data_IF_943655079923
#
_entry.id   IF_943655079923
#
_cell.length_a   1.000
_cell.length_b   1.000
_cell.length_c   1.000
_cell.angle_alpha   90.00
_cell.angle_beta   90.00
_cell.angle_gamma   90.00
#
_symmetry.space_group_name_H-M   'P 1'
#
loop_
_entity.id
_entity.type
_entity.pdbx_description
1 polymer ?
#
# COMPACT_ATOMS: atom_id res chain seq x y z
N UNK A 1 -28.12 -4.13 -10.21
CA UNK A 1 -28.39 -3.60 -9.03
C UNK A 1 -26.98 -4.05 -8.11
N UNK A 2 -25.53 -3.89 -7.74
CA UNK A 2 -24.76 -3.77 -7.01
C UNK A 2 -24.39 -2.78 -6.08
N UNK A 3 -24.35 -2.66 -4.59
CA UNK A 3 -24.09 -1.62 -3.90
C UNK A 3 -22.72 -1.59 -3.75
N UNK A 4 -22.75 -0.35 -4.00
CA UNK A 4 -21.15 0.29 -3.59
C UNK A 4 -20.69 -0.84 -2.25
N UNK A 5 -19.77 -1.50 -2.51
CA UNK A 5 -19.40 -2.43 -1.20
C UNK A 5 -18.05 -1.50 -0.30
N UNK A 6 -18.50 -0.68 0.21
CA UNK A 6 -17.83 -0.17 1.56
C UNK A 6 -16.88 -1.13 1.91
N UNK A 7 -15.50 -1.21 1.26
CA UNK A 7 -14.42 -2.16 1.31
C UNK A 7 -13.75 -2.03 2.39
N UNK A 8 -13.55 -1.58 4.04
CA UNK A 8 -13.16 -1.82 4.97
C UNK A 8 -12.62 -3.22 5.40
N UNK A 9 -11.44 -3.04 3.97
CA UNK A 9 -10.28 -4.18 3.98
C UNK A 9 -10.14 -4.80 5.90
N UNK A 10 -9.39 -3.78 6.28
CA UNK A 10 -9.25 -3.91 8.00
C UNK A 10 -10.03 -3.46 9.10
N UNK A 11 -10.18 -4.07 10.11
CA UNK A 11 -10.43 -3.64 11.55
C UNK A 11 -10.10 -2.12 11.84
N UNK A 12 -10.93 -1.50 12.18
CA UNK A 12 -9.76 -0.16 12.94
C UNK A 12 -8.82 -0.24 13.75
N UNK A 13 -9.09 -1.30 14.65
CA UNK A 13 -8.15 -1.90 15.39
C UNK A 13 -7.00 -2.37 14.92
N UNK A 14 -6.89 -2.77 13.72
CA UNK A 14 -5.64 -3.27 12.84
C UNK A 14 -4.87 -1.60 12.16
N UNK A 15 -5.60 -0.91 12.06
CA UNK A 15 -5.46 0.32 10.92
C UNK A 15 -4.82 0.75 12.22
N UNK A 16 -5.21 1.02 13.52
CA UNK A 16 -4.58 1.70 14.67
C UNK A 16 -2.99 1.64 15.07
N UNK A 17 -3.50 -0.03 15.11
CA UNK A 17 -2.25 -0.50 15.49
C UNK A 17 -0.73 -0.74 14.56
N UNK A 18 -1.24 0.01 12.94
CA UNK A 18 -0.32 -0.08 12.12
C UNK A 18 0.62 1.07 11.96
N UNK A 19 -0.18 1.66 12.13
CA UNK A 19 -0.09 3.36 12.84
C UNK A 19 1.26 3.94 13.28
N UNK A 20 0.66 3.25 14.94
CA UNK A 20 1.29 3.51 16.13
C UNK A 20 2.79 2.70 15.69
N UNK A 21 3.44 1.20 15.42
CA UNK A 21 4.32 0.71 15.26
C UNK A 21 4.85 1.33 14.22
N UNK A 22 4.45 2.18 12.99
CA UNK A 22 5.25 2.61 12.31
C UNK A 22 5.88 3.79 12.51
N UNK A 23 4.96 5.00 13.70
CA UNK A 23 5.28 5.91 14.36
C UNK A 23 6.62 5.70 15.61
N UNK A 24 6.38 4.85 16.68
CA UNK A 24 6.89 4.27 17.02
C UNK A 24 8.14 3.71 16.36
N UNK A 25 8.48 3.14 15.43
CA UNK A 25 9.51 2.67 15.15
C UNK A 25 10.65 3.82 14.42
N UNK A 26 10.08 4.48 13.51
CA UNK A 26 10.54 6.12 13.13
C UNK A 26 10.69 6.58 14.36
N UNK A 27 9.90 7.03 15.27
CA UNK A 27 10.73 7.62 16.46
C UNK A 27 11.92 7.13 17.04
N UNK A 28 11.83 5.93 17.97
CA UNK A 28 13.03 4.91 18.42
C UNK A 28 14.37 5.63 17.28
N UNK A 29 13.64 5.31 15.88
CA UNK A 29 15.29 5.17 15.27
C UNK A 29 15.44 6.60 15.29
N UNK A 30 14.99 7.62 15.27
CA UNK A 30 15.07 9.31 15.34
C UNK A 30 16.22 9.81 16.53
N UNK A 31 15.23 9.07 17.96
CA UNK A 31 15.85 8.95 19.27
C UNK A 31 17.50 8.23 19.19
N UNK A 32 17.28 7.32 18.75
CA UNK A 32 18.85 6.52 18.48
C UNK A 32 19.68 7.56 17.66
N UNK A 33 19.60 7.99 16.61
CA UNK A 33 20.36 9.15 16.37
C UNK A 33 20.86 9.85 16.74
N UNK A 34 19.98 10.84 18.13
CA UNK A 34 20.24 11.71 18.39
C UNK A 34 20.91 11.58 19.65
N UNK A 35 20.96 10.23 20.14
CA UNK A 35 21.34 9.93 21.23
C UNK A 35 23.38 9.24 21.26
N UNK A 36 23.55 9.38 19.98
CA UNK A 36 24.54 8.90 19.19
C UNK A 36 25.74 9.69 19.27
N UNK A 37 27.09 9.22 20.30
CA UNK A 37 27.96 10.70 20.22
C UNK A 37 29.11 10.28 19.48
N UNK A 38 28.10 11.14 18.12
CA UNK A 38 29.04 10.97 16.86
C UNK A 38 29.18 12.70 16.15
N UNK A 39 29.50 12.92 15.78
CA UNK A 39 29.94 14.45 14.47
C UNK A 39 27.99 14.73 13.95
N UNK A 40 27.55 16.03 14.06
CA UNK A 40 25.94 15.98 13.72
C UNK A 40 26.05 15.45 12.09
N UNK A 41 27.67 15.67 11.52
CA UNK A 41 27.09 15.94 9.89
C UNK A 41 27.03 14.15 10.19
N UNK A 42 27.49 13.25 10.47
CA UNK A 42 26.98 11.47 10.38
C UNK A 42 25.73 11.66 10.71
N UNK A 43 25.45 12.26 11.87
CA UNK A 43 23.88 12.12 12.08
C UNK A 43 23.05 12.62 10.65
N UNK A 44 23.38 13.79 10.73
CA UNK A 44 22.67 14.34 9.42
C UNK A 44 22.28 13.11 7.99
N UNK A 45 23.68 12.34 7.85
CA UNK A 45 23.75 11.51 6.63
C UNK A 45 22.73 10.18 7.50
N UNK A 46 22.87 10.05 8.58
CA UNK A 46 21.93 8.81 9.21
C UNK A 46 20.55 9.17 8.74
N UNK A 47 19.97 10.45 9.12
CA UNK A 47 19.03 10.91 8.93
C UNK A 47 18.19 11.08 7.60
N UNK A 48 19.41 11.25 6.86
CA UNK A 48 18.99 11.01 5.35
C UNK A 48 18.55 9.76 4.97
N UNK A 49 19.15 9.10 5.30
CA UNK A 49 19.11 7.65 5.14
C UNK A 49 17.89 7.03 5.85
N UNK A 50 17.70 6.83 6.83
CA UNK A 50 15.75 6.80 7.18
C UNK A 50 15.05 7.54 6.13
N UNK A 51 15.18 9.16 6.07
CA UNK A 51 14.25 9.67 5.15
C UNK A 51 13.78 8.97 4.06
N UNK A 52 14.75 8.68 3.20
CA UNK A 52 14.55 8.16 2.13
C UNK A 52 14.65 6.74 2.21
N UNK A 53 14.72 5.86 2.94
CA UNK A 53 14.16 4.04 3.10
C UNK A 53 13.18 4.28 3.51
N UNK A 54 12.23 5.01 4.31
CA UNK A 54 10.93 5.21 4.59
C UNK A 54 9.87 6.06 3.18
N UNK A 55 10.39 6.37 2.97
CA UNK A 55 10.08 7.38 1.51
C UNK A 55 9.94 6.31 0.43
N UNK A 56 11.04 5.77 -0.06
CA UNK A 56 10.94 4.74 -1.29
C UNK A 56 10.09 3.77 -0.44
N UNK A 57 10.00 3.30 0.58
CA UNK A 57 9.11 1.33 1.12
C UNK A 57 7.43 2.32 0.61
N UNK A 58 7.58 3.65 1.01
CA UNK A 58 5.63 4.10 0.74
C UNK A 58 5.16 4.41 -0.62
N UNK A 59 6.67 4.81 -1.68
CA UNK A 59 6.37 4.60 -2.96
C UNK A 59 6.05 2.88 -3.50
N UNK A 60 7.14 2.50 -3.03
CA UNK A 60 7.04 0.74 -3.47
C UNK A 60 5.16 0.30 -2.56
N UNK A 61 5.16 0.27 -1.77
CA UNK A 61 3.71 0.09 -1.44
C UNK A 61 2.86 0.59 -2.66
N UNK A 62 2.52 1.67 -2.85
CA UNK A 62 1.54 2.23 -3.30
C UNK A 62 1.81 1.83 -5.28
N UNK A 63 2.55 1.36 -5.35
CA UNK A 63 3.10 0.73 -6.26
C UNK A 63 2.65 -0.95 -6.76
N UNK A 64 3.25 -1.41 -5.98
CA UNK A 64 2.67 -2.97 -5.33
C UNK A 64 0.96 -2.73 -5.21
N UNK A 65 0.23 -1.87 -4.35
CA UNK A 65 -1.21 -1.62 -4.44
C UNK A 65 -2.45 -1.10 -5.71
N UNK A 66 -1.33 -0.88 -6.68
CA UNK A 66 -1.62 -0.04 -7.88
C UNK A 66 -1.49 -1.41 -8.73
N UNK A 67 -0.92 -1.91 -8.36
CA UNK A 67 -0.72 -3.25 -9.49
C UNK A 67 -1.59 -4.14 -9.07
N UNK A 68 -2.21 -4.01 -8.07
CA UNK A 68 -2.98 -5.68 -7.80
C UNK A 68 -4.30 -4.87 -8.15
N UNK A 69 -4.90 -3.81 -7.76
CA UNK A 69 -6.03 -2.81 -8.12
C UNK A 69 -5.83 -3.26 -9.73
N UNK A 70 -5.32 -2.87 -10.57
CA UNK A 70 -5.20 -2.93 -11.46
C UNK A 70 -5.33 -4.24 -12.69
N UNK A 71 -4.44 -5.40 -11.91
CA UNK A 71 -4.88 -6.59 -12.66
C UNK A 71 -6.23 -7.25 -12.01
N UNK A 72 -7.08 -6.71 -10.72
CA UNK A 72 -8.72 -7.02 -10.45
C UNK A 72 -9.31 -6.09 -11.46
N UNK A 73 -9.15 -5.27 -11.64
CA UNK A 73 -10.24 -4.44 -12.91
C UNK A 73 -9.90 -5.16 -14.35
N UNK A 74 -8.65 -5.67 -14.62
CA UNK A 74 -8.68 -6.03 -15.67
C UNK A 74 -9.06 -7.19 -16.02
N UNK A 75 -9.29 -8.01 -14.93
CA UNK A 75 -9.97 -9.54 -14.98
C UNK A 75 -11.46 -9.33 -14.68
N UNK A 76 -12.05 -8.22 -14.09
CA UNK A 76 -13.46 -8.29 -14.19
C UNK A 76 -13.92 -7.56 -15.74
N UNK A 77 -13.26 -6.63 -16.38
CA UNK A 77 -13.55 -6.73 -17.57
C UNK A 77 -13.55 -7.27 -18.81
N UNK A 78 -12.49 -8.35 -18.48
CA UNK A 78 -12.52 -9.85 -19.27
C UNK A 78 -13.93 -10.48 -18.85
N UNK A 79 -14.20 -10.66 -17.72
CA UNK A 79 -15.23 -11.41 -17.47
C UNK A 79 -16.72 -11.45 -18.11
N UNK A 80 -16.39 -9.79 -18.13
CA UNK A 80 -17.93 -9.35 -18.57
C UNK A 80 -17.65 -9.28 -19.83
N UNK A 81 -16.75 -9.00 -20.35
CA UNK A 81 -16.52 -9.20 -22.13
C UNK A 81 -16.88 -10.41 -22.50
N UNK A 82 -16.40 -11.64 -21.58
CA UNK A 82 -16.72 -13.52 -22.03
C UNK A 82 -17.77 -13.09 -21.97
N UNK A 83 -18.74 -12.72 -21.11
CA UNK A 83 -20.24 -12.98 -20.75
C UNK A 83 -20.84 -12.13 -21.36
N UNK A 84 -20.54 -10.93 -22.23
CA UNK A 84 -21.35 -10.83 -23.29
C UNK A 84 -21.22 -11.54 -24.90
N UNK A 85 -20.10 -11.88 -24.89
CA UNK A 85 -19.69 -12.87 -26.27
C UNK A 85 -20.14 -14.32 -25.95
N UNK A 86 -20.43 -14.96 -24.65
CA UNK A 86 -21.34 -15.83 -25.01
C UNK A 86 -23.18 -15.44 -24.62
N UNK A 87 -23.39 -14.39 -24.49
CA UNK A 87 -24.42 -14.02 -24.60
C UNK A 87 -25.30 -14.11 -25.81
N UNK A 88 -24.11 -13.32 -26.58
CA UNK A 88 -24.51 -13.07 -28.27
C UNK A 88 -24.60 -14.35 -29.15
N UNK A 89 -23.87 -15.70 -29.01
CA UNK A 89 -23.24 -16.13 -29.74
C UNK A 89 -24.38 -17.41 -29.23
N UNK A 90 -25.52 -17.41 -28.49
CA UNK A 90 -26.06 -18.69 -27.77
C UNK A 90 -27.03 -19.23 -29.03
N UNK A 91 -26.54 -20.45 -29.09
CA UNK A 91 -26.84 -21.07 -30.36
C UNK A 91 -28.58 -21.62 -30.20
N UNK A 92 -29.72 -20.99 -29.15
CA UNK A 92 -30.91 -21.61 -28.88
C UNK A 92 -31.98 -20.35 -29.35
N UNK A 93 -31.48 -19.43 -29.66
CA UNK A 93 -32.82 -18.62 -30.75
C UNK A 93 -32.50 -18.55 -31.92
#
# INVERSE_FOLDING_TARGET
>A
MQSPLNNQVHSTGWIVQAWASFVLSVGAMSVGILNLPVDNWVKGYMGMGLAFTVGSTISMAKTTRDNHEAKRLTARVDEARVEKLLSEHHPLK
#
